data_IF_890088428833
#
_entry.id   IF_890088428833
#
_cell.length_a   1.000
_cell.length_b   1.000
_cell.length_c   1.000
_cell.angle_alpha   90.00
_cell.angle_beta   90.00
_cell.angle_gamma   90.00
#
_symmetry.space_group_name_H-M   'P 1'
#
loop_
_entity.id
_entity.type
_entity.pdbx_description
1 polymer ?
#
# COMPACT_ATOMS: atom_id res chain seq x y z
N UNK A 1 -6.35 -30.57 1.26
CA UNK A 1 -6.75 -29.08 1.03
C UNK A 1 -6.86 -28.05 2.12
N UNK A 2 -6.61 -28.80 3.87
CA UNK A 2 -5.98 -28.18 5.03
C UNK A 2 -4.63 -27.55 4.52
N UNK A 3 -4.27 -29.03 4.33
CA UNK A 3 -2.57 -27.99 4.22
C UNK A 3 -2.02 -27.36 2.87
N UNK A 4 -3.05 -27.58 2.17
CA UNK A 4 -2.98 -26.56 1.23
C UNK A 4 -2.68 -25.29 1.18
N UNK A 5 -4.00 -24.97 2.07
CA UNK A 5 -4.40 -23.81 2.83
C UNK A 5 -3.69 -22.73 3.74
N UNK A 6 -3.12 -24.16 4.29
CA UNK A 6 -1.73 -23.52 5.79
C UNK A 6 -0.40 -23.43 5.04
N UNK A 7 -0.40 -23.59 3.78
CA UNK A 7 0.70 -23.48 3.09
C UNK A 7 0.86 -22.41 2.18
N UNK A 8 -0.29 -21.95 1.70
CA UNK A 8 -0.50 -20.62 1.00
C UNK A 8 -0.87 -18.91 1.78
N UNK A 9 -1.65 -19.56 3.43
CA UNK A 9 -1.60 -18.55 4.33
C UNK A 9 -0.42 -18.05 4.81
N UNK A 10 -0.48 -16.53 5.25
CA UNK A 10 0.55 -15.84 5.55
C UNK A 10 2.42 -16.07 5.12
N UNK A 11 2.23 -16.46 4.06
CA UNK A 11 3.62 -16.69 3.58
C UNK A 11 4.86 -15.82 3.62
N UNK A 12 4.02 -14.24 3.78
CA UNK A 12 4.97 -13.18 3.86
C UNK A 12 5.04 -12.45 5.26
N UNK A 13 3.66 -12.27 6.62
CA UNK A 13 3.80 -13.02 7.35
C UNK A 13 4.99 -13.67 8.07
N UNK A 14 5.12 -15.04 7.70
CA UNK A 14 5.94 -16.38 8.28
C UNK A 14 7.66 -16.34 7.55
N UNK A 15 7.84 -15.10 6.74
CA UNK A 15 8.96 -14.47 6.08
C UNK A 15 9.51 -13.25 7.12
N UNK A 16 8.44 -12.44 7.24
CA UNK A 16 8.68 -11.60 8.80
C UNK A 16 9.05 -11.69 10.00
N UNK A 17 8.38 -12.89 10.72
CA UNK A 17 9.15 -13.62 11.55
C UNK A 17 10.32 -14.38 11.31
N UNK A 18 10.66 -15.23 10.50
CA UNK A 18 11.92 -15.82 10.47
C UNK A 18 13.09 -15.17 10.37
N UNK A 19 12.66 -13.68 9.08
CA UNK A 19 13.98 -12.42 9.64
C UNK A 19 13.76 -12.07 10.39
N UNK A 20 12.87 -11.91 11.46
CA UNK A 20 12.77 -10.89 12.56
C UNK A 20 13.49 -11.79 13.74
N UNK A 21 13.58 -13.25 13.86
CA UNK A 21 13.85 -14.26 14.56
C UNK A 21 15.21 -14.39 14.49
N UNK A 22 15.81 -14.35 12.68
CA UNK A 22 16.78 -14.57 12.49
C UNK A 22 17.91 -13.10 13.44
N UNK A 23 17.25 -12.19 13.25
CA UNK A 23 17.98 -10.99 13.32
C UNK A 23 18.08 -10.88 14.85
N UNK A 24 16.81 -11.40 15.16
CA UNK A 24 17.17 -11.46 17.16
C UNK A 24 17.85 -12.31 17.63
N UNK A 25 18.44 -13.68 16.25
CA UNK A 25 19.27 -14.45 17.12
C UNK A 25 20.27 -14.40 16.83
N UNK A 26 21.00 -12.82 16.21
CA UNK A 26 22.55 -12.45 16.03
C UNK A 26 22.63 -12.88 14.56
N UNK A 27 21.88 -13.31 13.73
CA UNK A 27 22.20 -13.93 12.68
C UNK A 27 21.58 -12.89 11.52
N UNK A 28 21.87 -12.91 9.99
CA UNK A 28 21.56 -12.33 9.08
C UNK A 28 20.39 -12.52 8.11
N UNK A 29 19.44 -11.21 8.63
CA UNK A 29 17.74 -11.68 7.77
C UNK A 29 17.54 -11.61 6.82
N UNK A 30 18.77 -11.30 5.92
CA UNK A 30 18.95 -11.41 4.34
C UNK A 30 19.24 -12.61 4.01
N UNK A 31 20.15 -13.84 4.67
CA UNK A 31 20.43 -14.88 4.09
C UNK A 31 19.05 -15.80 3.99
N UNK A 32 19.35 -17.36 3.38
CA UNK A 32 18.02 -18.18 3.37
C UNK A 32 17.61 -18.58 5.01
N UNK A 33 16.90 -18.14 5.19
CA UNK A 33 15.76 -18.37 6.08
C UNK A 33 14.83 -19.74 6.20
N UNK A 34 15.09 -20.41 7.37
CA UNK A 34 14.70 -21.71 8.10
C UNK A 34 13.06 -21.47 7.77
N UNK A 35 12.49 -22.61 7.71
CA UNK A 35 11.07 -22.45 7.46
C UNK A 35 10.35 -23.64 7.92
N UNK A 36 9.51 -24.29 9.18
CA UNK A 36 9.34 -25.36 9.64
C UNK A 36 8.17 -25.87 8.26
N UNK A 37 7.47 -24.75 7.19
CA UNK A 37 5.88 -25.13 6.53
C UNK A 37 7.03 -25.21 4.97
N UNK A 38 7.99 -24.31 4.60
CA UNK A 38 8.81 -24.26 3.56
C UNK A 38 9.98 -24.93 3.10
N UNK A 39 10.54 -25.48 4.18
CA UNK A 39 11.82 -25.97 4.69
C UNK A 39 12.88 -24.72 4.88
N UNK A 40 12.71 -23.87 3.51
CA UNK A 40 14.05 -22.94 3.66
C UNK A 40 13.03 -21.59 2.28
N UNK A 41 13.08 -20.40 2.97
CA UNK A 41 13.20 -19.22 2.52
C UNK A 41 14.32 -18.92 1.64
N UNK A 42 14.48 -18.51 0.26
CA UNK A 42 15.69 -18.24 -0.60
C UNK A 42 16.24 -17.47 0.19
N UNK A 43 17.52 -16.75 0.21
CA UNK A 43 18.05 -15.73 0.51
C UNK A 43 17.27 -14.49 -0.29
N UNK A 44 17.36 -13.27 0.31
CA UNK A 44 16.65 -12.05 0.24
C UNK A 44 14.93 -12.46 -0.23
N UNK A 45 14.56 -13.58 0.97
CA UNK A 45 13.03 -13.58 0.97
C UNK A 45 12.52 -12.52 1.79
N UNK A 46 13.20 -11.78 2.41
CA UNK A 46 12.60 -10.95 4.08
C UNK A 46 12.85 -9.56 3.17
N UNK A 47 14.11 -9.32 2.20
CA UNK A 47 13.47 -8.34 1.45
C UNK A 47 13.46 -6.62 1.90
N UNK A 48 13.21 -6.56 2.99
CA UNK A 48 12.32 -5.23 3.78
C UNK A 48 13.86 -4.52 4.22
N UNK A 49 13.66 -2.81 4.28
CA UNK A 49 15.08 -2.58 4.44
C UNK A 49 15.29 -2.71 6.17
N UNK A 50 16.40 -2.58 6.79
CA UNK A 50 16.54 -2.96 7.83
C UNK A 50 15.85 -2.27 9.04
N UNK A 51 15.23 -1.02 8.77
CA UNK A 51 14.14 -0.47 9.72
C UNK A 51 12.84 -1.35 9.60
N UNK A 52 12.26 -2.01 8.97
CA UNK A 52 11.65 -3.02 9.25
C UNK A 52 11.97 -3.76 10.56
N UNK A 53 12.97 -4.20 10.99
CA UNK A 53 13.19 -5.24 12.25
C UNK A 53 12.39 -4.90 13.09
N UNK A 54 12.35 -4.09 13.82
CA UNK A 54 12.96 -2.95 15.11
C UNK A 54 11.14 -3.63 15.49
N UNK A 55 10.41 -3.22 14.43
CA UNK A 55 8.87 -3.34 15.03
C UNK A 55 8.31 -4.60 14.72
N UNK A 56 8.81 -5.28 13.41
CA UNK A 56 8.22 -6.96 13.50
C UNK A 56 8.78 -7.60 14.50
N UNK A 57 9.83 -7.05 14.88
CA UNK A 57 10.07 -8.25 16.37
C UNK A 57 9.13 -8.26 17.45
N UNK A 58 8.36 -6.81 17.95
CA UNK A 58 7.76 -6.71 18.58
C UNK A 58 6.49 -8.28 19.02
N UNK A 59 6.34 -8.73 17.44
CA UNK A 59 5.61 -9.59 17.16
C UNK A 59 5.71 -11.17 17.16
N UNK A 60 7.62 -10.88 17.19
CA UNK A 60 8.04 -12.67 17.29
C UNK A 60 7.62 -13.23 18.36
N UNK A 61 6.90 -12.61 19.52
CA UNK A 61 6.45 -13.50 20.40
C UNK A 61 5.08 -14.15 20.50
N UNK A 62 4.23 -13.43 19.39
CA UNK A 62 2.99 -14.08 18.89
C UNK A 62 3.00 -14.91 17.81
N UNK A 63 4.37 -15.00 17.44
CA UNK A 63 4.31 -15.92 16.26
C UNK A 63 3.07 -15.47 15.28
N UNK A 64 2.43 -17.17 14.81
CA UNK A 64 1.57 -16.79 14.29
C UNK A 64 0.24 -15.88 14.92
N UNK A 65 -0.21 -15.76 16.18
CA UNK A 65 -1.32 -14.71 16.32
C UNK A 65 -0.67 -13.04 16.33
N UNK A 66 0.36 -12.86 15.78
CA UNK A 66 0.47 -11.55 16.09
C UNK A 66 0.08 -11.47 14.83
N UNK A 67 0.01 -12.26 13.61
CA UNK A 67 -0.66 -11.90 12.47
C UNK A 67 -1.63 -11.60 12.59
N UNK A 68 -3.03 -12.08 13.03
CA UNK A 68 -4.07 -12.00 13.17
C UNK A 68 -4.53 -10.60 13.98
N UNK A 69 -3.39 -10.41 14.93
CA UNK A 69 -3.40 -9.33 15.89
C UNK A 69 -3.31 -7.92 15.10
N UNK A 70 -2.66 -8.07 14.26
CA UNK A 70 -2.16 -6.92 13.26
C UNK A 70 -2.97 -7.05 12.23
N UNK A 71 -3.54 -8.04 11.39
CA UNK A 71 -4.72 -7.54 10.72
C UNK A 71 -6.14 -6.68 11.80
N UNK A 72 -6.37 -7.25 13.03
CA UNK A 72 -7.43 -6.68 13.41
C UNK A 72 -7.18 -5.17 13.84
N UNK A 73 -5.79 -4.65 14.21
CA UNK A 73 -5.79 -3.51 14.37
C UNK A 73 -5.37 -2.54 13.06
N UNK A 74 -5.11 -2.98 11.78
CA UNK A 74 -5.59 -2.60 10.39
C UNK A 74 -6.98 -2.05 10.14
N UNK A 75 -7.31 -3.41 10.28
CA UNK A 75 -8.98 -3.37 9.86
C UNK A 75 -10.14 -2.37 11.12
N UNK A 76 -9.27 -2.50 12.54
CA UNK A 76 -9.88 -1.59 13.07
C UNK A 76 -10.00 0.03 12.88
N UNK A 77 -8.20 0.26 12.65
CA UNK A 77 -8.07 1.27 12.14
C UNK A 77 -8.68 2.39 10.76
N UNK A 78 -8.49 1.37 9.85
CA UNK A 78 -9.14 1.17 8.92
C UNK A 78 -10.70 1.41 8.66
N UNK A 79 -11.61 1.18 9.56
CA UNK A 79 -12.77 1.23 10.00
C UNK A 79 -12.84 2.77 10.83
N UNK A 80 -12.21 3.11 12.22
CA UNK A 80 -12.20 4.34 12.28
C UNK A 80 -11.95 5.53 11.81
N UNK A 81 -11.05 5.60 10.48
CA UNK A 81 -10.55 6.50 9.88
C UNK A 81 -11.21 6.69 8.75
N UNK A 82 -11.85 5.75 8.07
CA UNK A 82 -12.20 5.91 7.06
C UNK A 82 -14.16 5.34 6.84
N UNK A 83 -14.28 4.93 7.67
CA UNK A 83 -15.77 4.47 7.70
C UNK A 83 -16.89 4.99 7.94
N UNK A 84 -16.53 6.04 8.76
CA UNK A 84 -17.37 7.57 9.14
C UNK A 84 -17.28 8.61 7.91
N UNK A 85 -16.83 8.32 6.63
CA UNK A 85 -16.39 9.43 5.91
C UNK A 85 -16.66 8.96 4.80
N UNK A 86 -16.31 8.03 4.15
CA UNK A 86 -15.86 7.57 2.36
C UNK A 86 -16.39 6.13 2.43
N UNK A 87 -17.62 5.78 2.53
CA UNK A 87 -17.91 4.26 2.88
C UNK A 87 -17.55 3.65 1.11
N UNK A 88 -17.96 4.46 0.31
CA UNK A 88 -17.51 3.99 -1.05
C UNK A 88 -15.80 3.23 -1.07
N UNK A 89 -15.15 4.16 -0.84
CA UNK A 89 -13.56 4.06 -0.54
C UNK A 89 -13.17 2.94 0.07
N UNK A 90 -14.06 2.59 1.04
CA UNK A 90 -14.05 0.81 1.94
C UNK A 90 -13.78 0.02 0.55
N UNK A 91 -15.00 0.01 -0.03
CA UNK A 91 -14.68 -0.75 -1.42
C UNK A 91 -13.45 -1.36 -2.23
N UNK A 92 -12.94 -0.04 -2.36
CA UNK A 92 -11.47 0.07 -2.87
C UNK A 92 -10.33 -0.82 -2.42
N UNK A 93 -10.27 -0.70 -0.87
CA UNK A 93 -9.48 -1.23 0.09
C UNK A 93 -10.01 -2.62 0.33
N UNK A 94 -10.72 -3.04 0.27
CA UNK A 94 -11.19 -4.41 1.25
C UNK A 94 -11.57 -5.50 -0.36
N UNK A 95 -10.70 -4.89 -1.46
CA UNK A 95 -10.48 -5.82 -2.71
C UNK A 95 -9.08 -5.82 -3.18
N UNK A 96 -8.26 -5.92 -3.91
CA UNK A 96 -6.84 -6.31 -3.77
C UNK A 96 -6.01 -6.35 -2.63
N UNK A 97 -5.85 -5.36 -1.86
CA UNK A 97 -5.25 -4.74 -0.63
C UNK A 97 -5.32 -5.83 0.70
N UNK A 98 -6.71 -5.91 0.59
CA UNK A 98 -7.05 -7.00 1.70
C UNK A 98 -7.01 -8.20 1.24
N UNK A 99 -7.25 -8.35 0.68
CA UNK A 99 -7.28 -9.73 -0.35
C UNK A 99 -5.58 -10.50 0.14
N UNK A 100 -4.81 -9.44 -0.29
CA UNK A 100 -3.08 -9.84 -0.55
C UNK A 100 -2.93 -10.03 1.14
N UNK A 101 -3.48 -8.72 2.26
CA UNK A 101 -2.89 -8.71 3.45
C UNK A 101 -3.27 -10.22 4.03
N UNK A 102 -4.55 -10.90 3.38
CA UNK A 102 -5.44 -11.68 4.12
C UNK A 102 -4.66 -12.78 4.14
N UNK A 103 -4.36 -13.44 2.25
CA UNK A 103 -4.03 -14.27 1.80
C UNK A 103 -2.06 -14.20 2.19
N UNK A 104 -1.61 -13.18 1.68
CA UNK A 104 -0.09 -13.35 1.95
C UNK A 104 0.26 -12.81 3.18
N UNK A 105 -0.36 -12.08 3.99
CA UNK A 105 0.14 -11.29 5.26
C UNK A 105 1.05 -9.91 4.80
N UNK A 106 0.74 -9.67 3.44
CA UNK A 106 1.28 -8.08 3.28
C UNK A 106 1.26 -7.13 4.21
N UNK A 107 2.43 -6.67 4.48
CA UNK A 107 1.93 -5.08 6.02
C UNK A 107 1.83 -4.12 4.74
N UNK A 108 1.66 -4.24 3.36
CA UNK A 108 1.78 -2.71 2.94
C UNK A 108 0.08 -2.04 2.96
N UNK A 109 -1.02 -2.81 3.50
CA UNK A 109 -1.69 -2.18 4.11
C UNK A 109 -2.19 -1.24 4.84
N UNK A 110 -1.26 -1.33 5.82
CA UNK A 110 -1.04 -0.18 7.01
C UNK A 110 -0.41 0.81 6.38
N UNK A 111 0.70 0.53 5.72
CA UNK A 111 1.50 1.93 5.29
C UNK A 111 0.79 2.23 4.27
N UNK A 112 -0.10 1.81 3.48
CA UNK A 112 -1.04 2.86 2.32
C UNK A 112 -2.11 3.73 3.36
N UNK A 113 -2.85 3.04 4.83
CA UNK A 113 -3.04 3.83 5.72
C UNK A 113 -2.51 5.21 6.59
N UNK A 114 -1.70 4.54 6.47
CA UNK A 114 -0.60 6.03 7.26
C UNK A 114 -0.76 6.94 6.40
N UNK A 115 -0.18 6.65 5.09
CA UNK A 115 -0.04 7.75 4.17
C UNK A 115 -1.59 8.56 3.74
N UNK A 116 -2.53 7.80 3.44
CA UNK A 116 -3.72 8.49 3.60
C UNK A 116 -4.55 9.08 4.36
N UNK A 117 -4.05 8.77 5.69
CA UNK A 117 -4.55 9.63 6.93
C UNK A 117 -3.91 10.74 7.03
N UNK A 118 -2.13 10.49 6.57
CA UNK A 118 -1.42 11.51 6.64
C UNK A 118 -1.57 12.77 5.58
N UNK A 119 -2.65 12.22 3.96
CA UNK A 119 -2.70 12.93 3.47
C UNK A 119 -4.22 14.01 3.86
N UNK A 120 -4.35 13.28 4.38
CA UNK A 120 -6.33 14.08 5.26
C UNK A 120 -6.06 14.99 6.09
N UNK A 121 -5.12 14.56 7.03
CA UNK A 121 -4.38 15.74 7.56
C UNK A 121 -4.56 17.00 7.31
N UNK A 122 -4.97 17.83 8.20
CA UNK A 122 -5.54 19.42 7.90
C UNK A 122 -3.92 20.02 8.45
N UNK A 123 -3.14 19.61 9.34
CA UNK A 123 -1.70 20.10 10.19
C UNK A 123 -0.97 18.69 9.92
N UNK A 124 0.04 18.49 9.41
CA UNK A 124 1.10 17.54 10.29
C UNK A 124 2.49 18.23 10.68
N UNK A 125 2.63 17.46 11.89
CA UNK A 125 3.40 17.59 12.76
C UNK A 125 4.59 16.20 13.27
N UNK A 126 4.77 16.19 14.51
CA UNK A 126 6.04 15.42 14.73
C UNK A 126 5.68 13.53 14.70
N UNK A 127 4.59 13.52 14.53
CA UNK A 127 3.58 12.18 15.18
C UNK A 127 3.34 11.79 14.16
N UNK A 128 3.02 12.51 13.13
CA UNK A 128 2.81 12.32 11.66
C UNK A 128 4.00 12.66 11.35
N UNK A 129 5.41 12.86 11.54
CA UNK A 129 7.11 11.99 11.24
C UNK A 129 6.93 11.17 11.45
N UNK A 130 6.47 10.52 12.65
CA UNK A 130 7.08 9.16 13.22
C UNK A 130 6.27 8.32 12.47
N UNK A 131 5.12 8.57 12.24
CA UNK A 131 3.96 7.37 11.51
C UNK A 131 4.73 7.41 9.63
N UNK A 132 4.94 8.38 9.30
CA UNK A 132 5.72 8.57 7.80
C UNK A 132 6.83 7.38 7.72
N UNK A 133 7.80 8.43 9.23
CA UNK A 133 9.25 6.84 8.99
C UNK A 133 8.47 5.52 8.81
N UNK A 134 7.55 4.98 9.33
CA UNK A 134 7.29 3.30 9.65
C UNK A 134 6.72 3.18 8.50
N UNK A 135 5.87 3.91 7.56
CA UNK A 135 5.42 3.82 6.43
C UNK A 135 6.36 3.48 5.14
N UNK A 136 7.57 4.10 5.48
CA UNK A 136 8.69 4.01 4.49
C UNK A 136 9.38 2.66 5.17
N UNK A 137 9.27 1.70 5.86
CA UNK A 137 9.65 0.69 6.13
C UNK A 137 8.91 -0.75 4.83
N UNK A 138 8.25 0.40 3.95
CA UNK A 138 7.63 -0.25 2.53
C UNK A 138 7.90 0.82 1.71
N UNK A 139 9.34 0.61 1.55
CA UNK A 139 9.52 2.49 0.31
C UNK A 139 8.99 2.03 -0.72
N UNK A 140 8.87 1.20 -1.51
CA UNK A 140 7.85 0.16 -2.83
C UNK A 140 6.65 1.67 -2.79
N UNK A 141 5.85 1.48 -1.55
CA UNK A 141 4.56 1.77 -1.54
C UNK A 141 4.77 3.14 -1.29
N UNK A 142 5.32 3.60 0.10
CA UNK A 142 5.46 4.92 0.78
C UNK A 142 6.19 5.86 0.09
N UNK A 143 6.98 5.86 -1.43
CA UNK A 143 8.29 6.79 -1.05
C UNK A 143 7.55 7.75 -1.99
N UNK A 144 7.12 7.38 -3.35
CA UNK A 144 6.06 8.44 -3.97
C UNK A 144 5.29 9.65 -3.34
N UNK A 145 4.30 8.97 -2.42
CA UNK A 145 3.61 9.40 -1.79
C UNK A 145 4.30 10.54 -0.76
N UNK A 146 5.34 9.50 0.09
CA UNK A 146 5.37 11.17 1.32
C UNK A 146 6.23 11.93 0.27
N UNK A 147 7.08 11.88 -0.87
CA UNK A 147 7.48 12.87 -1.51
C UNK A 147 6.76 14.33 -1.87
N UNK A 148 5.32 13.49 -2.19
CA UNK A 148 4.80 14.31 -2.78
C UNK A 148 4.07 15.14 -1.25
N UNK A 149 3.81 14.68 0.01
CA UNK A 149 3.03 15.40 0.84
C UNK A 149 4.18 16.07 1.32
N UNK A 150 5.65 16.16 1.17
CA UNK A 150 6.25 16.70 1.74
C UNK A 150 6.42 18.13 0.57
N UNK A 151 6.89 17.60 -0.96
CA UNK A 151 6.17 18.64 -1.62
C UNK A 151 5.16 19.90 -1.58
N UNK A 152 4.18 18.73 -1.02
CA UNK A 152 2.57 20.18 -0.81
C UNK A 152 2.86 20.82 0.50
N UNK A 153 3.37 20.38 1.66
CA UNK A 153 3.82 21.00 2.76
C UNK A 153 5.04 21.69 2.91
N UNK A 154 5.84 21.91 1.70
CA UNK A 154 6.86 22.76 1.56
C UNK A 154 6.62 24.38 1.98
N UNK A 155 5.34 25.03 2.21
CA UNK A 155 4.90 26.32 2.86
C UNK A 155 4.26 25.89 4.19
N UNK A 156 4.39 25.05 4.67
CA UNK A 156 3.71 24.85 5.84
C UNK A 156 4.19 25.01 7.46
N UNK A 157 3.92 25.73 8.21
CA UNK A 157 4.71 26.20 9.06
C UNK A 157 5.22 25.34 10.59
N UNK A 158 4.54 23.60 10.45
CA UNK A 158 4.84 22.34 10.81
C UNK A 158 5.91 21.95 9.75
N UNK A 159 6.13 22.55 9.05
CA UNK A 159 7.29 21.16 7.69
C UNK A 159 8.46 21.10 8.18
N UNK A 160 9.20 21.60 9.70
CA UNK A 160 10.24 21.69 10.41
C UNK A 160 9.89 20.24 11.30
N UNK A 161 8.41 20.08 11.61
CA UNK A 161 8.41 19.49 12.65
C UNK A 161 7.80 17.80 12.28
N UNK A 162 7.49 18.23 10.95
CA UNK A 162 7.07 16.81 9.95
C UNK A 162 8.48 16.17 9.83
N UNK A 163 9.52 17.03 9.01
CA UNK A 163 10.42 16.31 8.92
C UNK A 163 11.77 16.03 10.45
N UNK A 164 11.42 16.99 10.92
CA UNK A 164 12.38 16.23 12.42
C UNK A 164 11.76 14.94 13.10
N UNK A 165 10.64 14.66 12.72
CA UNK A 165 9.43 13.06 13.40
C UNK A 165 10.33 12.37 11.98
N UNK A 166 9.88 12.52 10.93
CA UNK A 166 10.63 11.34 9.71
C UNK A 166 11.77 11.12 10.35
N UNK A 167 12.80 12.03 10.50
CA UNK A 167 14.73 11.53 10.86
C UNK A 167 14.23 11.11 12.16
N UNK A 168 13.62 11.38 13.10
CA UNK A 168 13.80 10.91 14.34
C UNK A 168 13.34 9.31 14.28
N UNK A 169 11.71 9.20 13.86
CA UNK A 169 11.45 7.96 13.87
C UNK A 169 12.37 6.59 12.65
N UNK A 170 12.81 7.26 11.49
CA UNK A 170 13.76 7.00 10.75
C UNK A 170 15.32 6.34 11.74
N UNK A 171 15.59 7.17 12.45
CA UNK A 171 16.61 7.14 13.56
C UNK A 171 15.95 5.49 14.28
N UNK A 172 15.44 5.76 14.80
CA UNK A 172 14.47 4.84 15.82
C UNK A 172 14.37 3.68 15.55
N UNK A 173 14.00 3.80 14.35
CA UNK A 173 14.10 2.40 13.12
C UNK A 173 15.42 1.75 12.76
N UNK A 174 16.06 2.85 12.44
CA UNK A 174 17.75 2.27 12.02
C UNK A 174 18.67 1.65 12.92
N UNK A 175 18.68 2.43 14.18
CA UNK A 175 19.63 2.35 15.15
C UNK A 175 19.61 0.97 15.70
N UNK A 176 18.33 0.49 16.12
CA UNK A 176 18.54 -1.10 16.92
C UNK A 176 19.59 -2.26 15.98
N UNK A 177 19.01 -2.42 14.33
CA UNK A 177 19.42 -3.20 13.52
C UNK A 177 20.91 -2.87 13.21
N UNK A 178 21.31 -2.05 13.08
CA UNK A 178 22.67 -1.06 12.53
C UNK A 178 23.81 -0.84 13.69
N UNK A 179 22.97 -0.82 15.19
CA UNK A 179 23.93 -1.72 16.72
C UNK A 179 24.25 -2.96 16.21
N UNK A 180 23.54 -3.50 16.26
CA UNK A 180 23.35 -5.24 16.27
C UNK A 180 24.34 -6.16 15.24
N UNK A 181 23.86 -5.38 14.16
CA UNK A 181 24.60 -5.80 13.13
C UNK A 181 25.03 -4.28 11.82
N UNK A 182 26.15 -3.86 12.28
CA UNK A 182 26.57 -3.00 11.24
C UNK A 182 26.90 -2.67 9.69
N UNK A 183 27.12 -4.12 9.39
CA UNK A 183 27.00 -4.79 8.05
C UNK A 183 25.67 -5.29 7.32
N UNK A 184 24.51 -4.80 7.94
CA UNK A 184 22.98 -5.09 7.86
C UNK A 184 22.81 -4.23 6.54
N UNK A 185 23.12 -3.19 6.35
CA UNK A 185 22.70 -2.11 5.19
C UNK A 185 23.44 -3.05 3.93
N UNK A 186 24.67 -3.45 4.15
CA UNK A 186 25.17 -3.87 2.93
C UNK A 186 24.50 -5.11 2.68
N UNK A 187 23.87 -5.92 3.82
CA UNK A 187 23.46 -7.74 3.07
C UNK A 187 21.98 -6.97 2.99
N UNK A 188 21.08 -6.09 3.10
CA UNK A 188 20.36 -5.54 2.51
C UNK A 188 20.21 -5.19 0.76
N UNK A 189 21.13 -4.32 0.69
CA UNK A 189 21.27 -4.19 -0.73
C UNK A 189 21.67 -5.72 -1.08
N UNK A 190 22.86 -5.88 -0.98
CA UNK A 190 23.22 -7.23 -1.41
C UNK A 190 22.31 -8.42 -1.62
N UNK A 191 21.29 -8.32 -0.94
CA UNK A 191 19.85 -9.38 -1.40
C UNK A 191 19.01 -8.99 -2.32
N UNK A 192 18.87 -7.50 -2.36
CA UNK A 192 17.78 -6.72 -3.75
C UNK A 192 17.90 -7.84 -4.74
N UNK A 193 18.99 -8.15 -5.55
CA UNK A 193 18.73 -8.59 -6.56
C UNK A 193 18.03 -9.84 -6.73
N UNK A 194 17.90 -11.03 -5.34
CA UNK A 194 17.75 -12.09 -5.36
C UNK A 194 16.15 -12.19 -5.33
N UNK A 195 15.80 -10.69 -4.28
CA UNK A 195 14.26 -10.05 -4.05
C UNK A 195 13.68 -10.17 -5.39
N UNK A 196 15.07 -9.42 -6.25
CA UNK A 196 14.31 -9.05 -7.71
C UNK A 196 14.00 -10.05 -8.76
N UNK A 197 14.36 -11.19 -8.49
CA UNK A 197 14.40 -12.37 -9.16
C UNK A 197 12.79 -12.68 -8.74
N UNK A 198 12.58 -12.43 -7.38
CA UNK A 198 11.52 -13.69 -7.23
C UNK A 198 10.00 -12.50 -7.58
N UNK A 199 10.53 -11.65 -7.43
CA UNK A 199 9.34 -10.57 -7.72
C UNK A 199 9.04 -10.46 -9.57
N UNK A 200 10.31 -10.71 -10.16
CA UNK A 200 10.40 -10.77 -11.92
C UNK A 200 9.82 -11.95 -12.41
N UNK A 201 9.84 -13.01 -11.70
CA UNK A 201 8.83 -14.47 -11.84
C UNK A 201 7.59 -13.54 -11.65
N UNK A 202 6.63 -12.94 -10.95
CA UNK A 202 5.36 -12.33 -10.95
C UNK A 202 4.87 -11.65 -11.79
N UNK A 203 6.12 -11.55 -13.06
CA UNK A 203 5.07 -10.99 -14.10
C UNK A 203 4.76 -9.38 -14.00
N UNK A 204 5.56 -8.07 -13.77
CA UNK A 204 5.00 -7.21 -14.46
C UNK A 204 6.37 -5.81 -14.31
N UNK A 205 7.66 -6.51 -14.20
CA UNK A 205 8.63 -5.53 -13.31
C UNK A 205 9.45 -5.09 -14.30
N UNK A 206 9.31 -4.85 -15.81
CA UNK A 206 10.60 -4.16 -16.94
C UNK A 206 10.13 -3.05 -17.41
N UNK A 207 11.21 -2.78 -17.54
CA UNK A 207 11.50 -1.75 -18.81
C UNK A 207 10.92 -0.66 -18.75
N UNK A 208 10.76 0.38 -20.01
CA UNK A 208 9.95 1.63 -20.03
C UNK A 208 8.44 1.89 -19.42
N UNK A 209 8.12 1.26 -18.57
CA UNK A 209 7.51 1.22 -17.65
C UNK A 209 7.39 2.05 -16.97
N UNK A 210 8.34 2.25 -16.09
CA UNK A 210 8.68 4.09 -15.26
C UNK A 210 8.29 5.09 -16.13
N UNK A 211 9.30 5.17 -17.30
CA UNK A 211 8.71 6.50 -18.58
C UNK A 211 6.55 5.95 -18.72
N UNK A 212 6.69 5.00 -18.78
CA UNK A 212 4.72 5.17 -19.16
C UNK A 212 4.37 5.13 -17.69
N UNK A 213 4.88 5.44 -16.36
CA UNK A 213 4.20 5.64 -15.32
C UNK A 213 4.13 6.88 -15.46
N UNK A 214 5.52 7.39 -15.23
CA UNK A 214 5.70 9.22 -15.57
C UNK A 214 5.11 9.98 -16.43
N UNK A 215 5.06 9.27 -17.59
CA UNK A 215 4.04 10.01 -18.92
C UNK A 215 2.51 9.99 -18.67
N UNK A 216 1.60 8.53 -17.93
CA UNK A 216 0.20 8.58 -17.70
C UNK A 216 0.00 9.40 -16.00
N UNK A 217 0.88 9.69 -15.70
CA UNK A 217 0.80 11.05 -14.33
C UNK A 217 0.82 12.32 -14.98
N UNK A 218 1.84 12.66 -16.11
CA UNK A 218 2.24 13.74 -16.81
C UNK A 218 0.74 13.81 -17.91
N UNK A 219 0.18 13.39 -18.67
CA UNK A 219 -1.20 12.59 -19.26
C UNK A 219 -2.76 12.80 -18.12
N UNK A 220 -2.41 13.11 -17.50
CA UNK A 220 -3.35 13.11 -16.19
C UNK A 220 -3.38 14.60 -15.39
N UNK A 221 -2.16 14.83 -15.45
CA UNK A 221 -2.44 16.31 -14.91
C UNK A 221 -2.39 17.16 -15.96
N UNK A 222 -2.33 17.25 -17.25
CA UNK A 222 -3.04 17.56 -18.29
C UNK A 222 -4.56 16.95 -18.59
N UNK A 223 -4.99 16.02 -18.32
CA UNK A 223 -5.67 16.16 -18.56
C UNK A 223 -7.56 16.97 -18.51
N UNK A 224 -7.48 16.81 -17.14
CA UNK A 224 -8.60 17.60 -15.90
C UNK A 224 -9.96 16.81 -16.33
N UNK A 225 -9.82 15.41 -17.30
CA UNK A 225 -11.30 15.26 -17.60
C UNK A 225 -11.51 13.87 -17.72
N UNK A 226 -10.63 13.05 -17.24
CA UNK A 226 -10.52 11.59 -17.11
C UNK A 226 -9.56 10.61 -16.54
N UNK A 227 -9.95 9.76 -15.34
CA UNK A 227 -8.96 8.75 -14.42
C UNK A 227 -8.15 7.74 -15.57
N UNK A 228 -9.24 7.40 -16.49
CA UNK A 228 -8.67 5.48 -17.29
C UNK A 228 -7.60 5.82 -17.67
N UNK A 229 -6.75 6.97 -18.03
CA UNK A 229 -5.00 6.42 -18.48
C UNK A 229 -4.18 6.36 -17.03
N UNK A 230 -4.70 6.85 -15.72
CA UNK A 230 -4.13 6.43 -14.26
C UNK A 230 -3.97 4.76 -14.21
N UNK A 231 -5.37 4.21 -14.46
CA UNK A 231 -5.38 2.90 -14.29
C UNK A 231 -5.20 1.89 -15.61
N UNK A 232 -4.93 2.58 -16.79
CA UNK A 232 -3.80 2.03 -17.22
C UNK A 232 -2.63 1.95 -17.49
N UNK A 233 -2.26 2.89 -16.20
CA UNK A 233 -0.79 2.56 -15.48
C UNK A 233 -0.63 1.69 -14.30
N UNK A 234 -2.07 1.67 -13.95
CA UNK A 234 -2.03 0.76 -12.63
C UNK A 234 -2.47 -0.98 -13.14
N UNK A 235 -3.26 -1.19 -14.05
CA UNK A 235 -3.03 -2.55 -14.93
C UNK A 235 -1.80 -2.76 -15.57
N UNK A 236 -0.80 -1.87 -15.76
CA UNK A 236 0.22 -2.57 -16.67
C UNK A 236 1.50 -2.13 -15.49
N UNK A 237 1.04 -1.98 -14.07
CA UNK A 237 2.20 -1.65 -13.34
C UNK A 237 1.71 -2.37 -11.77
N UNK A 238 1.38 -3.73 -12.06
CA UNK A 238 -0.14 -4.23 -10.98
C UNK A 238 0.49 -3.95 -8.77
N UNK A 239 1.34 -4.09 -8.79
CA UNK A 239 1.53 -4.40 -6.99
C UNK A 239 2.24 -3.56 -6.46
N UNK A 240 3.41 -2.31 -7.04
CA UNK A 240 3.95 -1.19 -6.73
C UNK A 240 3.29 0.45 -7.45
N UNK A 241 2.40 0.26 -8.13
CA UNK A 241 1.69 1.20 -8.78
C UNK A 241 0.60 1.34 -8.23
N UNK A 242 -0.17 -0.15 -8.36
CA UNK A 242 -1.24 0.19 -7.36
C UNK A 242 -1.61 0.87 -5.77
N UNK A 243 -0.86 -0.17 -4.90
CA UNK A 243 -0.31 0.49 -3.49
C UNK A 243 -0.03 1.75 -3.75
N UNK A 244 0.74 2.85 -4.35
CA UNK A 244 1.55 4.09 -4.06
C UNK A 244 0.18 5.12 -5.14
N UNK A 245 -0.85 4.27 -5.81
CA UNK A 245 -2.34 4.94 -5.92
C UNK A 245 -3.25 4.80 -5.13
N UNK A 246 -3.26 3.68 -4.29
CA UNK A 246 -4.39 3.66 -3.45
C UNK A 246 -3.96 4.83 -2.05
N UNK A 247 -2.53 4.43 -2.10
CA UNK A 247 -2.27 5.62 -1.00
C UNK A 247 -2.77 6.92 -1.18
N UNK A 248 -2.20 7.18 -2.41
CA UNK A 248 -2.17 8.80 -3.40
C UNK A 248 -4.13 9.10 -3.54
N UNK A 249 -4.82 7.83 -3.53
CA UNK A 249 -6.37 8.46 -3.94
C UNK A 249 -6.92 9.79 -3.01
N UNK A 250 -6.76 9.96 -2.16
CA UNK A 250 -7.38 10.72 -1.07
C UNK A 250 -7.33 12.47 -1.81
N UNK A 251 -5.86 12.55 -2.18
CA UNK A 251 -5.38 13.73 -3.21
C UNK A 251 -5.33 13.92 -4.34
N UNK A 252 -6.06 12.44 -5.43
CA UNK A 252 -6.21 12.67 -6.61
C UNK A 252 -7.59 12.38 -7.12
N UNK A 253 -8.38 12.44 -5.89
CA UNK A 253 -9.96 12.53 -5.78
C UNK A 253 -10.57 11.99 -7.63
N UNK A 254 -10.04 11.01 -7.82
CA UNK A 254 -10.82 10.65 -9.06
C UNK A 254 -12.40 10.12 -9.72
N UNK A 255 -12.61 10.64 -10.13
CA UNK A 255 -14.44 10.93 -10.57
C UNK A 255 -14.59 9.72 -10.14
N UNK A 256 -15.86 9.17 -9.57
CA UNK A 256 -16.56 7.89 -9.69
C UNK A 256 -17.06 7.85 -10.83
N UNK A 257 -16.46 7.57 -12.28
CA UNK A 257 -17.40 7.55 -13.55
C UNK A 257 -16.77 6.12 -14.07
N UNK A 258 -17.78 5.50 -15.19
CA UNK A 258 -17.21 4.21 -15.33
C UNK A 258 -16.13 3.65 -15.73
N UNK A 259 -15.38 5.25 -16.27
CA UNK A 259 -13.76 4.67 -16.38
C UNK A 259 -12.70 4.30 -15.67
N UNK A 260 -12.75 5.63 -14.84
CA UNK A 260 -12.35 5.09 -13.80
C UNK A 260 -12.25 4.02 -12.93
N UNK A 261 -14.05 3.29 -12.76
CA UNK A 261 -13.76 2.20 -12.43
C UNK A 261 -12.81 0.69 -13.68
N UNK A 262 -13.25 1.23 -15.12
CA UNK A 262 -13.23 0.04 -16.32
C UNK A 262 -11.67 0.04 -16.10
N UNK A 263 -10.76 1.16 -15.35
CA UNK A 263 -9.56 0.78 -15.38
C UNK A 263 -8.75 -0.04 -14.00
N UNK A 264 -10.17 0.11 -12.72
CA UNK A 264 -9.28 -0.88 -11.87
C UNK A 264 -9.70 -2.09 -12.29
N UNK A 265 -10.80 -2.42 -12.82
CA UNK A 265 -10.55 -3.79 -13.38
C UNK A 265 -9.98 -4.61 -13.93
N UNK A 266 -9.56 -3.51 -14.86
CA UNK A 266 -8.04 -4.46 -15.85
C UNK A 266 -6.97 -4.21 -15.44
N UNK A 267 -6.76 -3.82 -13.97
CA UNK A 267 -5.68 -3.53 -13.37
C UNK A 267 -5.60 -4.75 -12.49
N UNK A 268 -6.81 -5.35 -11.79
CA UNK A 268 -6.78 -6.59 -11.65
C UNK A 268 -6.92 -7.43 -12.36
N UNK A 269 -7.38 -7.67 -13.98
CA UNK A 269 -7.23 -8.54 -15.05
C UNK A 269 -5.87 -8.87 -15.24
N UNK A 270 -4.88 -7.50 -15.45
CA UNK A 270 -4.07 -7.52 -15.79
C UNK A 270 -2.36 -8.18 -14.59
N UNK A 271 -3.06 -8.25 -13.20
CA UNK A 271 -2.24 -9.11 -12.40
C UNK A 271 -1.75 -9.83 -12.60
N UNK A 272 -2.28 -10.78 -13.14
CA UNK A 272 -1.26 -12.35 -13.57
C UNK A 272 -1.53 -13.58 -12.92
N UNK A 273 -1.52 -14.16 -13.45
CA UNK A 273 -1.46 -15.42 -12.42
C UNK A 273 -0.65 -15.38 -11.56
N UNK A 274 -0.57 -16.05 -10.10
CA UNK A 274 0.49 -15.96 -9.38
C UNK A 274 0.77 -17.54 -9.24
N UNK A 275 2.21 -17.71 -9.63
CA UNK A 275 2.78 -19.00 -9.87
C UNK A 275 3.23 -19.27 -7.80
N UNK A 276 3.09 -20.23 -7.41
CA UNK A 276 4.11 -20.53 -6.09
C UNK A 276 4.08 -21.96 -6.17
N UNK A 277 5.66 -22.27 -6.28
CA UNK A 277 6.35 -23.57 -6.21
C UNK A 277 6.70 -23.96 -4.66
N UNK A 278 5.86 -25.29 -4.28
CA UNK A 278 6.01 -26.48 -3.31
C UNK A 278 7.32 -26.97 -3.24
N UNK A 279 7.51 -27.34 -1.48
CA UNK A 279 8.85 -28.16 -1.48
C UNK A 279 8.91 -29.90 -1.93
N UNK A 280 7.56 -30.22 -2.12
CA UNK A 280 7.33 -31.22 -3.01
C UNK A 280 7.88 -31.13 -4.55
N UNK A 281 7.92 -30.08 -4.99
CA UNK A 281 8.21 -30.09 -6.48
C UNK A 281 6.54 -29.76 -7.51
N UNK A 282 5.59 -29.03 -6.67
CA UNK A 282 4.48 -29.10 -7.16
C UNK A 282 4.27 -27.35 -7.67
N UNK A 283 4.22 -26.97 -8.63
CA UNK A 283 3.79 -25.39 -8.99
C UNK A 283 2.29 -25.35 -9.23
N UNK A 284 1.79 -24.11 -7.78
CA UNK A 284 0.42 -23.86 -7.97
C UNK A 284 0.28 -22.32 -8.45
N UNK A 285 -0.50 -22.64 -9.79
CA UNK A 285 -0.70 -21.00 -10.49
C UNK A 285 -2.38 -20.82 -9.45
N UNK A 286 -2.57 -19.58 -9.34
CA UNK A 286 -3.50 -18.82 -8.75
C UNK A 286 -3.81 -17.84 -9.21
N UNK A 287 -5.12 -17.86 -9.55
CA UNK A 287 -6.46 -16.70 -10.03
C UNK A 287 -7.10 -15.97 -9.34
N UNK A 288 -6.91 -15.67 -8.12
CA UNK A 288 -7.47 -14.55 -7.62
C UNK A 288 -7.38 -13.38 -8.13
N UNK A 289 -6.54 -13.09 -8.92
CA UNK A 289 -6.57 -11.84 -9.65
C UNK A 289 -7.42 -11.23 -10.60
N UNK A 290 -7.71 -12.58 -11.74
CA UNK A 290 -8.49 -12.82 -12.63
C UNK A 290 -10.48 -12.58 -11.92
N UNK A 291 -10.02 -13.49 -10.58
CA UNK A 291 -11.59 -13.62 -10.01
C UNK A 291 -12.03 -12.20 -9.60
N UNK A 292 -11.11 -11.66 -8.60
CA UNK A 292 -11.25 -10.75 -8.58
C UNK A 292 -11.67 -9.17 -9.58
N UNK A 293 -10.60 -9.02 -10.64
CA UNK A 293 -11.57 -8.39 -12.25
C UNK A 293 -12.63 -8.74 -12.23
N UNK A 294 -13.41 -9.90 -12.40
CA UNK A 294 -14.22 -10.32 -12.60
C UNK A 294 -15.63 -9.90 -12.19
N UNK A 295 -15.22 -10.08 -10.76
CA UNK A 295 -16.34 -9.66 -9.71
C UNK A 295 -16.38 -7.93 -9.86
N UNK A 296 -15.36 -7.14 -9.97
CA UNK A 296 -15.76 -5.77 -10.18
C UNK A 296 -16.26 -5.61 -11.44
N UNK A 297 -15.86 -6.07 -12.20
CA UNK A 297 -16.71 -6.02 -13.29
C UNK A 297 -18.01 -6.19 -13.59
N UNK A 298 -18.72 -7.35 -12.03
CA UNK A 298 -20.34 -7.69 -12.19
C UNK A 298 -20.75 -6.49 -11.48
N UNK A 299 -19.90 -5.90 -10.84
CA UNK A 299 -20.25 -4.78 -9.96
C UNK A 299 -20.99 -3.35 -10.32
N UNK A 300 -19.75 -3.73 -11.73
CA UNK A 300 -20.27 -2.41 -12.59
C UNK A 300 -21.01 -3.00 -13.52
N UNK A 301 -21.50 -3.74 -13.58
CA UNK A 301 -22.90 -4.20 -14.56
C UNK A 301 -23.75 -3.97 -13.46
N UNK A 302 -24.05 -4.27 -12.29
CA UNK A 302 -24.84 -4.00 -11.12
C UNK A 302 -25.25 -2.39 -10.66
N UNK A 303 -24.54 -1.59 -11.30
CA UNK A 303 -24.63 -0.11 -11.87
C UNK A 303 -24.33 0.61 -10.38
N UNK A 304 -23.06 0.18 -9.85
CA UNK A 304 -22.19 0.99 -9.29
C UNK A 304 -23.01 2.10 -7.94
N UNK A 305 -21.99 3.02 -7.57
CA UNK A 305 -21.91 4.10 -6.96
C UNK A 305 -22.65 5.40 -7.91
N UNK A 306 -24.03 5.32 -7.70
CA UNK A 306 -24.71 6.71 -8.55
C UNK A 306 -23.98 7.38 -7.98
N UNK A 307 -24.23 8.89 -9.24
CA UNK A 307 -23.38 10.09 -9.10
C UNK A 307 -24.52 11.03 -7.95
N UNK A 308 -24.04 11.46 -6.55
CA UNK A 308 -25.11 12.60 -6.04
C UNK A 308 -25.45 13.59 -6.57
N UNK A 309 -26.92 14.03 -6.99
CA UNK A 309 -27.69 14.24 -7.82
C UNK A 309 -26.46 15.77 -7.83
N UNK A 310 -26.36 16.68 -8.44
CA UNK A 310 -25.71 17.61 -8.84
C UNK A 310 -26.42 18.77 -7.99
N UNK A 311 -26.13 19.90 -6.83
CA UNK A 311 -27.09 20.43 -6.05
C UNK A 311 -27.19 21.42 -7.07
N UNK A 312 -29.00 21.61 -7.20
CA UNK A 312 -29.14 23.06 -8.28
C UNK A 312 -28.53 24.39 -7.82
N UNK A 313 -28.02 24.82 -9.01
CA UNK A 313 -27.70 26.42 -9.11
C UNK A 313 -28.38 27.09 -8.14
N UNK A 314 -27.75 27.88 -6.46
CA UNK A 314 -28.17 28.39 -5.85
C UNK A 314 -28.92 29.71 -6.82
N UNK A 315 -30.30 29.40 -6.92
CA UNK A 315 -31.44 30.67 -7.12
C UNK A 315 -30.76 31.61 -6.80
N UNK A 316 -30.26 32.88 -7.54
CA UNK A 316 -29.53 34.08 -6.96
C UNK A 316 -31.30 34.66 -5.95
N UNK A 317 -30.48 35.10 -5.01
CA UNK A 317 -31.67 35.19 -4.42
C UNK A 317 -32.37 37.00 -4.77
N UNK A 318 -33.47 36.82 -4.84
CA UNK A 318 -34.44 37.94 -5.35
C UNK A 318 -33.85 39.10 -4.85
N UNK A 319 -33.61 40.08 -5.24
CA UNK A 319 -33.16 41.31 -4.53
C UNK A 319 -33.62 42.04 -3.86
N UNK A 320 -33.95 41.97 -2.34
CA UNK A 320 -35.06 42.31 -1.36
C UNK A 320 -35.73 43.86 -2.23
N UNK A 321 -36.97 44.03 -2.62
CA UNK A 321 -37.43 45.25 -2.98
C UNK A 321 -36.81 46.12 -1.77
N UNK A 322 -36.06 47.34 -2.11
CA UNK A 322 -35.81 48.39 -0.62
C UNK A 322 -36.78 48.79 -0.51
N UNK A 323 -37.02 48.54 0.75
CA UNK A 323 -37.95 49.21 1.52
C UNK A 323 -37.67 50.63 1.89
N UNK A 324 -38.08 51.69 1.08
CA UNK A 324 -37.92 53.13 1.00
C UNK A 324 -38.35 53.97 2.59
N UNK A 325 -37.48 53.71 3.17
CA UNK A 325 -37.99 54.78 4.93
C UNK A 325 -38.59 55.83 3.85
N UNK A 326 -39.76 56.20 4.36
CA UNK A 326 -40.14 57.59 4.66
C UNK A 326 -39.87 57.80 5.81
N UNK A 327 -38.87 59.07 5.71
CA UNK A 327 -38.46 59.95 7.09
C UNK A 327 -38.41 61.17 6.22
#
# INVERSE_FOLDING_TARGET
MSELFDTLFQIDWRIFMAGAEAWLSGQNPYAQLPSATFGSFSAGAFAYPPTALPWLALFVPLGGLGYYVWTLLELGLWWVLIGKTQRSQLLLVLWSPLLLHLFEGQSTFMAILVLWAAARAPRRGWLWGLALAWAMTKPQAALLPLLWLLWHDRQSPQRWRLLGGIALGTLLLALPPTLANPGIWADWLAALPAYRARILQMGAWQGPSVVLFGLAAWLWYRSRRGGWQWWLAAGAFPQTSFYSMVALMPVLRPRPNNWSLAGLALAGVLQGPMQLDLANGTSLVLLPWILCGHLLAAWMLAGGPQPAPIPAPAVPATPMPEQRRIQ
#
